data_IF_789568385006
#
_entry.id   IF_789568385006
#
_cell.length_a   1.000
_cell.length_b   1.000
_cell.length_c   1.000
_cell.angle_alpha   90.00
_cell.angle_beta   90.00
_cell.angle_gamma   90.00
#
_symmetry.space_group_name_H-M   'P 1'
#
loop_
_entity.id
_entity.type
_entity.pdbx_description
1 polymer ?
#
# COMPACT_ATOMS: atom_id res chain seq x y z
N UNK A 1 2.29 17.55 -32.19
CA UNK A 1 1.86 16.26 -32.23
C UNK A 1 2.51 15.42 -31.49
N UNK A 2 2.01 15.00 -30.24
CA UNK A 2 1.90 13.86 -29.53
C UNK A 2 1.75 14.52 -27.59
N UNK A 3 0.88 14.95 -27.51
CA UNK A 3 -0.19 14.87 -26.39
C UNK A 3 -0.34 13.91 -25.23
N UNK A 4 -0.26 12.38 -25.19
CA UNK A 4 0.15 11.53 -25.06
C UNK A 4 1.15 11.36 -23.76
N UNK A 5 1.99 11.81 -23.77
CA UNK A 5 3.46 11.38 -23.38
C UNK A 5 3.46 12.85 -22.27
N UNK A 6 2.91 14.48 -22.23
CA UNK A 6 3.15 15.35 -21.39
C UNK A 6 2.07 14.91 -20.57
N UNK A 7 1.00 14.31 -20.51
CA UNK A 7 0.20 13.76 -19.37
C UNK A 7 0.56 12.43 -18.87
N UNK A 8 1.36 11.73 -19.43
CA UNK A 8 2.04 10.51 -18.93
C UNK A 8 3.76 11.11 -17.98
N UNK A 9 3.94 12.38 -18.40
CA UNK A 9 4.98 12.76 -17.63
C UNK A 9 4.58 13.44 -16.90
N UNK A 10 2.83 14.30 -16.66
CA UNK A 10 2.90 14.84 -15.59
C UNK A 10 2.04 14.33 -14.71
N UNK A 11 1.37 13.07 -14.96
CA UNK A 11 0.69 12.83 -14.03
C UNK A 11 1.71 11.49 -13.23
N UNK A 12 2.45 11.30 -13.65
CA UNK A 12 3.74 9.92 -12.92
C UNK A 12 4.86 10.74 -12.36
N UNK A 13 5.38 11.71 -12.64
CA UNK A 13 6.03 12.38 -12.07
C UNK A 13 5.89 14.35 -11.40
N UNK A 14 4.86 14.70 -12.00
CA UNK A 14 4.42 16.28 -11.40
C UNK A 14 3.55 15.62 -10.29
N UNK A 15 2.63 15.04 -10.35
CA UNK A 15 0.88 14.93 -9.81
C UNK A 15 1.07 13.46 -8.84
N UNK A 16 1.90 12.73 -8.84
CA UNK A 16 1.94 11.11 -8.41
C UNK A 16 2.52 11.37 -7.17
N UNK A 17 1.30 11.34 -5.91
CA UNK A 17 1.35 11.38 -4.47
C UNK A 17 2.29 10.57 -3.89
N UNK A 18 2.64 9.49 -4.91
CA UNK A 18 3.69 8.97 -4.00
C UNK A 18 4.88 9.21 -4.23
N UNK A 19 5.21 9.86 -5.17
CA UNK A 19 6.45 10.90 -5.54
C UNK A 19 6.46 11.92 -4.97
N UNK A 20 5.70 12.89 -5.25
CA UNK A 20 5.72 14.14 -4.04
C UNK A 20 5.33 14.69 -3.04
N UNK A 21 4.24 13.42 -2.12
CA UNK A 21 4.09 13.47 -0.64
C UNK A 21 4.63 12.09 -0.07
N UNK A 22 6.16 11.63 -0.63
CA UNK A 22 6.74 10.98 -0.39
C UNK A 22 5.54 9.74 1.07
N UNK A 23 4.78 9.33 0.03
CA UNK A 23 3.74 8.14 1.10
C UNK A 23 4.61 6.94 0.74
N UNK A 24 4.67 5.99 1.71
CA UNK A 24 5.12 5.00 2.11
C UNK A 24 6.84 4.78 1.93
N UNK A 25 7.48 5.90 2.93
CA UNK A 25 8.87 5.53 2.90
C UNK A 25 9.74 4.85 3.53
N UNK A 26 8.74 4.07 4.39
CA UNK A 26 8.65 3.12 5.52
C UNK A 26 9.76 1.53 5.13
N UNK A 27 8.77 1.11 4.39
CA UNK A 27 9.06 0.07 3.29
C UNK A 27 10.49 0.16 2.59
N UNK A 28 10.12 1.11 1.68
CA UNK A 28 11.20 1.85 0.59
C UNK A 28 12.81 1.65 1.06
N UNK A 29 13.00 2.47 2.56
CA UNK A 29 13.52 2.72 3.19
C UNK A 29 14.48 0.89 3.45
N UNK A 30 13.55 0.18 4.00
CA UNK A 30 13.87 -1.59 4.49
C UNK A 30 14.42 -2.47 3.05
N UNK A 31 13.80 -2.22 1.89
CA UNK A 31 14.15 -2.81 1.19
C UNK A 31 15.42 -2.39 0.11
N UNK A 32 16.11 -1.77 0.45
CA UNK A 32 16.96 -0.92 -0.35
C UNK A 32 18.41 -1.64 0.12
N UNK A 33 18.23 -3.16 0.77
CA UNK A 33 19.56 -3.30 0.77
C UNK A 33 19.54 -4.88 -0.31
N UNK A 34 18.31 -4.72 -0.48
CA UNK A 34 18.26 -6.21 -1.45
C UNK A 34 16.98 -6.45 -2.67
N UNK A 35 17.50 -6.59 -3.68
CA UNK A 35 16.09 -6.43 -4.72
C UNK A 35 15.29 -7.65 -4.76
N UNK A 36 15.44 -8.89 -4.13
CA UNK A 36 14.69 -10.29 -3.44
C UNK A 36 13.91 -9.46 -2.32
N UNK A 37 14.32 -8.87 -1.51
CA UNK A 37 13.67 -8.64 -0.46
C UNK A 37 13.05 -7.37 -0.41
N UNK A 38 12.62 -6.92 -1.54
CA UNK A 38 11.91 -5.61 -2.45
C UNK A 38 10.92 -6.47 -2.70
N UNK A 39 11.11 -7.33 -3.78
CA UNK A 39 10.16 -8.10 -4.58
C UNK A 39 9.28 -9.06 -3.90
N UNK A 40 10.10 -9.27 -2.64
CA UNK A 40 9.25 -10.25 -1.31
C UNK A 40 8.42 -9.49 -0.77
N UNK A 41 8.52 -8.24 -0.03
CA UNK A 41 7.99 -7.35 0.57
C UNK A 41 6.27 -6.56 -0.28
N UNK A 42 6.97 -5.84 -1.21
CA UNK A 42 6.25 -5.81 -2.75
C UNK A 42 4.94 -7.15 -2.73
N UNK A 43 5.13 -7.94 -2.89
CA UNK A 43 4.56 -8.91 -3.30
C UNK A 43 3.31 -10.04 -2.17
N UNK A 44 4.29 -9.38 -1.11
CA UNK A 44 3.53 -10.21 0.08
C UNK A 44 2.44 -9.05 0.81
N UNK A 45 3.11 -7.51 0.50
CA UNK A 45 1.92 -6.66 0.59
C UNK A 45 1.00 -6.35 -0.45
N UNK A 46 1.19 -6.84 -1.75
CA UNK A 46 0.06 -6.90 -2.63
C UNK A 46 -1.01 -8.14 -2.24
N UNK A 47 -0.83 -8.92 -1.87
CA UNK A 47 -1.28 -10.18 -1.06
C UNK A 47 -2.38 -10.09 0.04
N UNK A 48 -1.70 -9.27 0.84
CA UNK A 48 -2.10 -8.62 2.47
C UNK A 48 -3.35 -7.57 1.72
N UNK A 49 -2.94 -6.88 1.13
CA UNK A 49 -3.98 -6.31 0.82
C UNK A 49 -5.35 -6.15 0.19
N UNK A 50 -4.99 -7.33 -0.70
CA UNK A 50 -6.37 -8.30 -1.65
C UNK A 50 -7.31 -8.72 -0.14
N UNK A 51 -6.55 -9.21 0.51
CA UNK A 51 -6.97 -10.04 1.49
C UNK A 51 -7.78 -9.48 2.23
N UNK A 52 -7.18 -8.60 3.00
CA UNK A 52 -7.55 -7.34 3.77
C UNK A 52 -8.84 -6.26 3.40
N UNK A 53 -8.92 -6.12 2.02
CA UNK A 53 -10.05 -5.63 1.01
C UNK A 53 -11.35 -5.81 0.96
N UNK A 54 -10.89 -7.63 0.92
CA UNK A 54 -12.43 -8.78 1.34
C UNK A 54 -12.85 -8.48 2.62
N UNK A 55 -12.01 -8.71 3.33
CA UNK A 55 -12.03 -8.44 4.64
C UNK A 55 -13.20 -7.36 5.32
N UNK A 56 -12.39 -6.15 5.01
CA UNK A 56 -12.91 -4.72 4.95
C UNK A 56 -14.41 -4.53 4.56
N UNK A 57 -14.69 -5.51 3.09
CA UNK A 57 -15.99 -5.20 2.74
C UNK A 57 -16.91 -5.92 3.43
N UNK A 58 -16.31 -7.37 3.27
CA UNK A 58 -17.55 -8.05 4.92
C UNK A 58 -17.70 -7.04 5.98
N UNK A 59 -17.04 -6.86 6.68
CA UNK A 59 -16.90 -6.02 7.86
C UNK A 59 -17.54 -4.51 7.93
N UNK A 60 -17.72 -3.95 6.70
CA UNK A 60 -18.33 -2.51 6.61
C UNK A 60 -19.57 -2.36 7.08
N UNK A 61 -20.27 -2.95 7.55
CA UNK A 61 -21.40 -3.23 8.10
C UNK A 61 -21.75 -2.87 9.45
N UNK A 62 -20.83 -3.74 10.08
CA UNK A 62 -20.35 -3.33 12.09
C UNK A 62 -19.45 -2.59 11.76
N UNK A 63 -19.08 -1.70 11.32
CA UNK A 63 -17.95 -0.68 11.90
C UNK A 63 -18.61 1.28 11.99
N UNK A 64 -19.00 1.80 13.37
CA UNK A 64 -19.03 2.99 13.41
C UNK A 64 -18.33 4.00 12.58
N UNK A 65 -18.99 5.12 12.09
CA UNK A 65 -18.24 6.07 11.19
C UNK A 65 -16.87 6.94 12.01
N UNK A 66 -17.40 6.90 13.44
CA UNK A 66 -15.94 7.88 13.82
C UNK A 66 -14.53 7.30 13.83
N UNK A 67 -14.06 5.65 14.02
CA UNK A 67 -13.62 4.76 14.18
C UNK A 67 -13.55 3.90 12.68
N UNK A 68 -13.34 3.83 11.65
CA UNK A 68 -13.24 3.32 10.26
C UNK A 68 -12.03 3.59 9.86
N UNK A 69 -11.34 4.59 10.21
CA UNK A 69 -10.08 4.61 9.21
C UNK A 69 -9.26 4.08 10.43
N UNK A 70 -8.89 4.32 12.12
CA UNK A 70 -8.18 3.43 12.38
C UNK A 70 -8.69 1.88 12.35
N UNK A 71 -9.98 1.59 12.64
CA UNK A 71 -10.09 0.17 12.72
C UNK A 71 -9.28 -0.26 11.07
N UNK A 72 -9.38 0.16 9.79
CA UNK A 72 -8.89 -0.67 8.47
C UNK A 72 -7.17 -0.37 8.80
N UNK A 73 -6.72 0.40 9.07
CA UNK A 73 -4.97 0.68 9.28
C UNK A 73 -4.87 -0.67 10.15
N UNK A 74 -5.42 -0.43 11.87
CA UNK A 74 -5.25 -1.87 12.35
C UNK A 74 -5.37 -3.25 12.28
N UNK A 75 -6.38 -3.52 11.20
CA UNK A 75 -6.20 -4.59 10.28
C UNK A 75 -5.50 -4.98 9.55
N UNK A 76 -4.82 -4.06 8.85
CA UNK A 76 -3.76 -3.90 7.57
C UNK A 76 -2.37 -4.42 8.11
N UNK A 77 -2.13 -3.54 9.52
CA UNK A 77 -1.36 -3.95 10.18
C UNK A 77 -0.72 -4.82 10.72
N UNK A 78 -2.01 -6.10 11.64
CA UNK A 78 -2.04 -7.23 12.31
C UNK A 78 -1.80 -7.92 10.80
N UNK A 79 -2.60 -8.44 9.69
CA UNK A 79 -2.10 -9.11 8.59
C UNK A 79 -0.46 -9.28 8.32
N UNK A 80 0.17 -7.71 7.58
CA UNK A 80 1.20 -7.09 7.95
C UNK A 80 1.99 -8.14 8.24
N UNK A 81 2.15 -7.65 10.05
CA UNK A 81 2.74 -8.54 10.83
C UNK A 81 3.07 -9.84 10.96
N UNK A 82 1.46 -10.76 10.49
CA UNK A 82 1.82 -12.01 10.14
C UNK A 82 2.80 -12.57 9.24
N UNK A 83 2.52 -11.72 8.28
CA UNK A 83 3.32 -12.33 6.90
C UNK A 83 5.01 -11.95 7.35
N UNK A 84 5.13 -11.08 8.02
CA UNK A 84 6.30 -10.78 7.98
C UNK A 84 7.01 -11.35 9.02
N UNK A 85 6.68 -12.21 10.37
CA UNK A 85 6.79 -13.37 10.85
C UNK A 85 7.01 -14.50 9.93
N UNK A 86 6.55 -14.49 9.14
CA UNK A 86 6.77 -16.01 8.63
C UNK A 86 7.29 -15.90 7.37
N UNK A 87 8.32 -14.45 7.24
CA UNK A 87 9.43 -14.30 6.15
C UNK A 87 11.02 -14.56 6.23
#
# INVERSE_FOLDING_TARGET
MNKPLERIYNGVIKENPTLVLMLGMCPTLAVTTSAINGVGMGLSTMAVLIMSNLLISALRKVIPGGVRMPAYIVIVASFVTIVEMLM
#
